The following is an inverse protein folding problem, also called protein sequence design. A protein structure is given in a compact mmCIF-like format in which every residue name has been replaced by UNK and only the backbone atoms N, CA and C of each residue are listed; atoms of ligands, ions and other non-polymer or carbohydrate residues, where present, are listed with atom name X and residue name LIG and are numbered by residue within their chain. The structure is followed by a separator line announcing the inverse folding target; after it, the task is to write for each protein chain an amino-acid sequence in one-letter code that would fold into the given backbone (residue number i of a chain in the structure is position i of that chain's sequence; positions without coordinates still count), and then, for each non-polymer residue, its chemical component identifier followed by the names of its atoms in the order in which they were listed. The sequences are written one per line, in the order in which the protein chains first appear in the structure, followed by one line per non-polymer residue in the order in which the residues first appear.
data_IF_291879924403
#
_entry.id   IF_291879924403
#
_cell.length_a   1.000
_cell.length_b   1.000
_cell.length_c   1.000
_cell.angle_alpha   90.00
_cell.angle_beta   90.00
_cell.angle_gamma   90.00
#
_symmetry.space_group_name_H-M   'P 1'
#
loop_
_entity.id
_entity.type
_entity.pdbx_description
1 polymer ?
#
# COMPACT_ATOMS: atom_id res chain seq x y z
N UNK A 1 -41.16 -10.56 -9.73
CA UNK A 1 -40.26 -11.07 -10.49
C UNK A 1 -38.75 -10.30 -9.66
N UNK A 2 -38.39 -10.71 -8.36
CA UNK A 2 -37.47 -10.09 -7.10
C UNK A 2 -35.78 -10.19 -8.35
N UNK A 3 -35.84 -8.69 -8.34
CA UNK A 3 -34.51 -8.94 -8.93
C UNK A 3 -33.30 -8.82 -7.76
N UNK A 4 -32.85 -10.31 -7.77
CA UNK A 4 -31.92 -10.36 -7.03
C UNK A 4 -30.31 -9.88 -7.37
N UNK A 5 -29.98 -8.54 -6.62
CA UNK A 5 -28.73 -7.92 -6.96
C UNK A 5 -27.92 -8.60 -6.05
N UNK A 6 -27.09 -9.35 -6.69
CA UNK A 6 -25.75 -10.36 -5.84
C UNK A 6 -25.07 -8.87 -5.64
N UNK A 7 -24.89 -9.14 -4.49
CA UNK A 7 -23.73 -7.97 -3.65
C UNK A 7 -22.72 -8.29 -4.24
N UNK A 8 -21.82 -7.38 -5.36
CA UNK A 8 -20.62 -7.48 -5.51
C UNK A 8 -19.53 -8.08 -4.04
N UNK A 9 -18.52 -8.32 -3.73
CA UNK A 9 -17.99 -8.79 -3.02
C UNK A 9 -17.01 -7.51 -2.56
N UNK A 10 -17.09 -7.32 -1.10
CA UNK A 10 -16.51 -6.15 -0.58
C UNK A 10 -14.61 -6.51 -1.04
N UNK A 11 -14.09 -5.50 -1.75
CA UNK A 11 -12.86 -5.43 -2.04
C UNK A 11 -11.90 -4.62 -1.88
N UNK A 12 -12.64 -3.55 -1.08
CA UNK A 12 -11.98 -2.33 -0.57
C UNK A 12 -11.08 -2.93 0.92
N UNK A 13 -9.82 -2.56 0.75
CA UNK A 13 -8.84 -2.33 1.73
C UNK A 13 -9.26 -1.25 2.41
N UNK A 14 -9.09 -1.01 3.39
CA UNK A 14 -8.98 0.10 4.23
C UNK A 14 -8.11 0.24 5.81
N UNK A 15 -7.71 1.53 6.45
CA UNK A 15 -7.59 1.63 7.13
C UNK A 15 -7.33 0.81 8.52
N UNK A 16 -6.57 0.00 9.12
CA UNK A 16 -7.45 -0.93 10.53
C UNK A 16 -6.93 -0.01 11.55
N UNK A 17 -6.59 1.37 11.34
CA UNK A 17 -6.73 2.19 12.48
C UNK A 17 -7.76 3.04 12.41
N UNK A 18 -8.67 3.56 11.81
CA UNK A 18 -9.58 4.50 11.13
C UNK A 18 -10.80 4.18 10.39
N UNK A 19 -10.92 3.18 9.60
CA UNK A 19 -11.61 2.28 8.90
C UNK A 19 -12.09 3.40 7.47
N UNK A 20 -11.16 4.03 7.08
CA UNK A 20 -10.89 4.80 5.63
C UNK A 20 -10.30 3.96 4.77
N UNK A 21 -11.05 4.18 3.54
CA UNK A 21 -10.74 3.67 1.99
C UNK A 21 -9.20 3.67 1.74
N UNK A 22 -8.84 2.69 1.74
CA UNK A 22 -7.32 3.19 1.36
C UNK A 22 -6.98 2.81 -0.15
N UNK A 23 -7.13 1.64 -0.37
CA UNK A 23 -7.08 1.10 -2.08
C UNK A 23 -8.27 -0.25 -2.46
N UNK A 24 -8.42 -0.41 -3.52
CA UNK A 24 -9.10 -1.96 -3.94
C UNK A 24 -8.04 -2.66 -4.12
N UNK A 25 -8.68 -4.18 -3.35
CA UNK A 25 -8.00 -5.83 -3.61
C UNK A 25 -7.67 -5.97 -5.32
N UNK A 26 -8.33 -5.69 -5.98
CA UNK A 26 -8.41 -5.25 -7.73
C UNK A 26 -6.89 -4.74 -8.34
N UNK A 27 -6.69 -4.05 -7.43
CA UNK A 27 -5.06 -3.43 -7.56
C UNK A 27 -3.83 -3.61 -7.20
N UNK A 28 -4.46 -4.69 -6.73
CA UNK A 28 -3.41 -5.52 -6.29
C UNK A 28 -1.96 -5.88 -7.25
N UNK A 29 -0.64 -5.70 -7.02
CA UNK A 29 0.31 -6.03 -8.72
C UNK A 29 1.27 -6.59 -8.05
N UNK A 30 1.87 -7.45 -8.82
CA UNK A 30 3.17 -8.15 -8.76
C UNK A 30 4.61 -6.93 -8.78
N UNK A 31 5.18 -6.99 -8.00
CA UNK A 31 6.56 -6.55 -7.90
C UNK A 31 7.66 -7.23 -8.27
N UNK A 32 8.79 -7.27 -8.67
CA UNK A 32 10.18 -8.39 -9.08
C UNK A 32 9.32 -9.69 -8.73
N UNK A 33 8.51 -10.69 -9.24
CA UNK A 33 7.93 -11.65 -8.95
C UNK A 33 7.26 -11.68 -8.03
N UNK A 34 6.56 -10.78 -6.87
CA UNK A 34 5.60 -11.65 -6.40
C UNK A 34 5.03 -10.07 -5.91
N UNK A 35 3.46 -9.83 -5.15
CA UNK A 35 2.64 -8.87 -4.45
C UNK A 35 2.84 -9.05 -3.28
N UNK A 36 3.80 -10.15 -2.65
CA UNK A 36 3.90 -10.09 -1.01
C UNK A 36 5.74 -9.98 -0.69
N UNK A 37 5.90 -9.25 0.21
CA UNK A 37 7.40 -9.03 0.27
C UNK A 37 7.88 -9.43 1.86
N UNK A 38 8.65 -9.72 2.81
CA UNK A 38 9.23 -9.42 3.73
C UNK A 38 10.13 -8.50 3.45
N UNK A 39 10.10 -7.19 4.17
CA UNK A 39 11.31 -6.55 4.13
C UNK A 39 11.71 -5.66 5.49
N UNK A 40 13.03 -5.67 5.80
CA UNK A 40 13.63 -4.96 6.85
C UNK A 40 14.36 -3.87 6.48
N UNK A 41 14.11 -2.60 7.61
CA UNK A 41 14.74 -1.41 7.86
C UNK A 41 16.16 -1.73 8.14
N UNK A 42 17.07 -0.76 7.56
CA UNK A 42 18.49 -0.35 8.65
C UNK A 42 18.12 -0.03 10.44
N UNK A 43 16.88 0.06 10.32
CA UNK A 43 16.98 0.25 11.84
C UNK A 43 16.42 -1.29 12.90
N UNK A 44 16.31 -2.48 11.88
CA UNK A 44 16.16 -4.02 12.12
C UNK A 44 14.58 -4.13 11.93
N UNK A 45 13.76 -3.45 11.73
CA UNK A 45 12.41 -3.59 11.34
C UNK A 45 11.78 -4.22 10.43
N UNK A 46 10.71 -5.11 10.84
CA UNK A 46 10.26 -6.02 9.67
C UNK A 46 9.25 -5.80 9.50
N UNK A 47 8.55 -5.83 8.15
CA UNK A 47 7.35 -5.37 7.88
C UNK A 47 7.05 -6.73 6.75
N UNK A 48 5.75 -6.96 6.29
CA UNK A 48 5.38 -7.73 5.50
C UNK A 48 4.65 -6.83 4.45
N UNK A 49 4.79 -6.45 3.69
CA UNK A 49 3.88 -5.36 2.53
C UNK A 49 3.42 -6.18 1.44
N UNK A 50 2.39 -5.78 0.73
CA UNK A 50 1.49 -5.56 -0.22
C UNK A 50 1.25 -4.74 -1.21
N UNK A 51 1.79 -4.96 -2.36
CA UNK A 51 2.05 -4.11 -3.34
C UNK A 51 1.09 -3.79 -4.27
N UNK A 52 0.48 -2.39 -4.59
CA UNK A 52 -0.48 -2.05 -5.13
C UNK A 52 -0.20 -0.94 -6.64
N UNK A 53 -1.14 -1.14 -7.52
CA UNK A 53 -0.50 0.25 -8.10
C UNK A 53 -1.21 1.21 -7.69
N UNK A 54 -2.11 1.44 -6.87
CA UNK A 54 -2.54 2.71 -6.59
C UNK A 54 -3.10 2.55 -5.08
N UNK A 55 -3.27 3.71 -4.39
CA UNK A 55 -3.86 3.53 -2.69
C UNK A 55 -4.61 5.18 -2.82
N UNK A 56 -5.34 5.61 -3.27
CA UNK A 56 -6.08 6.77 -3.22
C UNK A 56 -6.53 7.50 -1.92
N UNK A 57 -6.21 6.36 -0.86
CA UNK A 57 -6.98 6.69 0.69
C UNK A 57 -5.21 6.85 1.68
N UNK A 58 -4.37 7.03 0.39
CA UNK A 58 -2.82 7.63 1.11
C UNK A 58 -2.61 8.86 0.53
N UNK A 59 -2.41 9.83 1.31
CA UNK A 59 -1.40 10.86 1.36
C UNK A 59 0.25 10.40 0.94
N UNK A 60 1.27 11.24 0.27
CA UNK A 60 2.59 11.04 0.32
C UNK A 60 3.13 12.30 1.07
N UNK A 61 3.59 11.82 1.82
CA UNK A 61 4.83 12.66 2.74
C UNK A 61 6.25 12.32 2.79
N UNK A 62 6.82 13.57 2.66
CA UNK A 62 8.56 13.61 2.75
C UNK A 62 9.02 14.02 1.27
N UNK A 63 9.81 14.38 1.07
CA UNK A 63 10.67 13.57 -0.46
C UNK A 63 11.12 12.70 -0.78
N UNK A 64 11.08 11.76 -1.85
CA UNK A 64 11.22 10.63 -2.04
C UNK A 64 12.73 11.10 -2.38
N UNK A 65 13.00 9.71 -1.55
CA UNK A 65 14.75 8.84 -1.97
C UNK A 65 15.00 7.64 -1.92
N UNK A 66 15.76 7.17 -2.59
CA UNK A 66 16.27 5.68 -2.88
C UNK A 66 16.98 4.96 -1.77
N UNK A 67 17.43 5.68 -0.62
CA UNK A 67 18.03 5.18 0.64
C UNK A 67 17.69 4.13 1.21
N UNK A 68 18.57 2.99 1.06
CA UNK A 68 17.64 1.94 1.46
C UNK A 68 16.38 1.46 1.25
N UNK A 69 16.34 1.51 -0.17
CA UNK A 69 14.93 1.29 -0.85
C UNK A 69 14.58 -0.37 -0.93
N UNK A 70 13.91 -1.29 -0.74
CA UNK A 70 13.39 -2.50 -0.85
C UNK A 70 13.16 -3.03 -2.47
N UNK A 71 13.27 -1.96 -3.34
CA UNK A 71 12.78 -1.72 -4.96
C UNK A 71 13.99 -1.77 -5.84
N UNK A 72 14.83 -2.32 -5.75
CA UNK A 72 15.95 -1.29 -6.91
C UNK A 72 15.29 -0.79 -8.22
N UNK A 73 15.63 0.44 -7.97
CA UNK A 73 15.48 1.50 -9.21
C UNK A 73 14.42 2.39 -8.59
N UNK A 74 13.73 2.10 -7.86
CA UNK A 74 12.39 3.04 -6.97
C UNK A 74 13.30 3.92 -5.78
N UNK A 75 12.46 5.36 -6.10
CA UNK A 75 12.80 5.91 -4.65
C UNK A 75 11.73 6.11 -3.74
N UNK A 76 11.78 6.24 -2.66
CA UNK A 76 10.62 6.15 -1.74
C UNK A 76 10.25 7.19 -0.79
N UNK A 77 9.10 7.36 -0.63
CA UNK A 77 8.59 8.88 0.53
C UNK A 77 7.37 7.86 0.74
N UNK A 78 6.92 8.33 2.29
CA UNK A 78 6.01 7.75 3.03
C UNK A 78 4.54 7.50 2.46
N UNK A 79 3.65 7.14 2.65
CA UNK A 79 2.17 6.71 2.90
C UNK A 79 1.38 6.61 3.79
N UNK A 80 1.16 8.02 4.65
CA UNK A 80 0.36 7.92 5.75
C UNK A 80 -1.39 7.67 4.74
N UNK A 81 -1.99 7.12 5.79
CA UNK A 81 -3.62 7.48 5.73
C UNK A 81 -4.23 8.84 5.53
N UNK A 82 -4.57 9.15 4.60
CA UNK A 82 -4.76 10.23 4.11
C UNK A 82 -5.80 11.08 5.15
N UNK A 83 -6.61 9.94 5.86
CA UNK A 83 -7.80 10.52 6.95
C UNK A 83 -7.08 10.29 8.24
N UNK A 84 -6.08 9.30 9.49
CA UNK A 84 -5.64 9.68 10.18
C UNK A 84 -4.60 9.50 10.48
N UNK A 85 -3.62 9.98 9.16
CA UNK A 85 -2.10 10.33 9.33
C UNK A 85 -1.01 9.04 9.29
N UNK A 86 -2.08 7.66 10.25
CA UNK A 86 -1.17 6.55 10.58
C UNK A 86 -0.29 6.39 9.24
N UNK A 87 0.60 5.81 9.65
CA UNK A 87 2.20 5.46 8.69
C UNK A 87 1.43 4.43 8.31
N UNK A 88 0.98 4.18 6.85
CA UNK A 88 0.19 2.60 6.16
C UNK A 88 1.03 1.91 5.74
N UNK A 89 2.42 2.78 4.40
CA UNK A 89 3.73 2.09 3.91
C UNK A 89 4.58 3.28 3.30
N UNK A 90 4.74 2.58 1.78
CA UNK A 90 5.59 3.64 1.51
C UNK A 90 4.89 3.83 -0.11
N UNK A 91 5.25 5.01 -0.92
CA UNK A 91 4.94 5.08 -2.04
C UNK A 91 6.27 4.78 -3.13
N UNK A 92 5.95 4.32 -3.76
CA UNK A 92 7.28 3.66 -4.79
C UNK A 92 7.36 4.69 -6.12
N UNK A 93 8.69 5.54 -5.97
CA UNK A 93 8.76 6.08 -7.49
C UNK A 93 9.67 5.81 -8.44
N UNK A 94 9.52 5.42 -9.50
CA UNK A 94 11.19 4.86 -10.44
C UNK A 94 10.14 5.26 -11.74
N UNK A 95 10.11 4.13 -12.76
CA UNK A 95 9.83 4.05 -13.79
C UNK A 95 8.42 3.89 -14.26
N UNK A 96 7.59 3.52 -13.16
CA UNK A 96 6.42 3.49 -12.92
C UNK A 96 5.94 3.97 -11.36
N UNK A 97 4.86 4.13 -10.76
CA UNK A 97 4.34 4.52 -9.13
C UNK A 97 3.81 3.19 -8.84
N UNK A 98 3.94 2.70 -8.19
CA UNK A 98 3.11 2.04 -6.83
C UNK A 98 3.64 2.21 -5.39
N UNK A 99 2.32 1.08 -4.38
CA UNK A 99 2.57 1.47 -3.34
C UNK A 99 2.52 0.03 -2.63
N UNK A 100 3.90 0.30 -1.16
CA UNK A 100 4.03 -1.23 -0.76
C UNK A 100 3.47 -0.84 0.52
N UNK A 101 2.18 -1.28 0.85
CA UNK A 101 1.16 -1.00 1.93
C UNK A 101 1.50 -1.96 3.33
N UNK A 102 1.68 -1.64 4.62
CA UNK A 102 2.03 -2.79 5.81
C UNK A 102 0.88 -3.41 6.01
N UNK A 103 0.91 -4.75 5.85
CA UNK A 103 -0.23 -5.74 6.05
C UNK A 103 -0.84 -5.45 7.43
N UNK A 104 -0.48 -5.65 8.33
CA UNK A 104 -1.10 -5.37 9.56
C UNK A 104 -1.65 -4.42 9.88
N UNK A 105 -1.69 -3.42 9.31
CA UNK A 105 -2.17 -2.21 9.14
C UNK A 105 -2.80 -1.54 8.12
N UNK A 106 -3.72 -2.53 7.56
CA UNK A 106 -4.70 -2.64 6.48
C UNK A 106 -5.73 -4.10 7.00
N UNK A 107 -6.84 -3.57 6.25
CA UNK A 107 -8.02 -5.05 6.49
C UNK A 107 -8.92 -4.95 5.63
#
# INVERSE_FOLDING_TARGET
MESDTEVAPDNTVRCAACGHDVTDRRLAIEVSGSHWHRCRNPAGWSFQIGCFSDAPGCSSDGSATDHATWFPGYAWCFAPCGSCGTHLGWWYLGRDTFVGLIVSRIR
#
